data_IF_912431680410
#
_entry.id   IF_912431680410
#
_cell.length_a   1.000
_cell.length_b   1.000
_cell.length_c   1.000
_cell.angle_alpha   90.00
_cell.angle_beta   90.00
_cell.angle_gamma   90.00
#
_symmetry.space_group_name_H-M   'P 1'
#
loop_
_entity.id
_entity.type
_entity.pdbx_description
1 polymer ?
#
# COMPACT_ATOMS: atom_id res chain seq x y z
N UNK A 1 -12.83 6.91 -23.17
CA UNK A 1 -12.72 6.73 -21.29
C UNK A 1 -11.40 6.06 -20.92
N UNK A 2 -11.86 4.69 -20.99
CA UNK A 2 -11.23 3.90 -20.37
C UNK A 2 -9.47 4.20 -20.88
N UNK A 3 -9.25 4.03 -22.27
CA UNK A 3 -7.74 3.83 -22.07
C UNK A 3 -6.88 5.13 -21.73
N UNK A 4 -7.80 6.34 -21.01
CA UNK A 4 -6.83 7.63 -20.54
C UNK A 4 -6.94 7.30 -19.01
N UNK A 5 -8.16 6.71 -18.31
CA UNK A 5 -7.86 5.93 -17.20
C UNK A 5 -6.69 5.36 -17.15
N UNK A 6 -6.69 3.88 -17.61
CA UNK A 6 -5.47 2.69 -17.69
C UNK A 6 -4.35 3.68 -18.02
N UNK A 7 -3.35 4.20 -18.64
CA UNK A 7 -2.92 4.77 -18.56
C UNK A 7 -2.66 6.03 -17.50
N UNK A 8 -3.40 6.66 -16.90
CA UNK A 8 -3.33 6.94 -15.15
C UNK A 8 -2.79 6.06 -14.61
N UNK A 9 -3.78 5.50 -14.16
CA UNK A 9 -3.97 4.05 -13.38
C UNK A 9 -2.33 3.58 -13.47
N UNK A 10 -1.55 3.16 -14.68
CA UNK A 10 -0.16 3.55 -14.97
C UNK A 10 0.47 4.11 -14.26
N UNK A 11 0.57 5.26 -14.50
CA UNK A 11 1.56 6.44 -13.82
C UNK A 11 1.27 6.53 -12.76
N UNK A 12 0.47 6.08 -12.01
CA UNK A 12 0.40 6.47 -10.42
C UNK A 12 0.93 4.89 -9.49
N UNK A 13 0.94 4.52 -10.38
CA UNK A 13 1.45 2.71 -10.34
C UNK A 13 3.09 2.65 -9.79
N UNK A 14 2.88 2.66 -11.73
CA UNK A 14 4.68 2.49 -11.55
C UNK A 14 5.26 3.47 -12.48
N UNK A 15 4.69 4.63 -12.56
CA UNK A 15 5.53 6.19 -12.56
C UNK A 15 5.78 6.09 -14.27
N UNK A 16 4.87 5.58 -15.21
CA UNK A 16 5.64 5.12 -16.71
C UNK A 16 3.86 4.53 -17.17
N UNK A 17 3.83 5.34 -18.71
CA UNK A 17 2.25 4.59 -19.17
C UNK A 17 3.04 4.52 -20.61
N UNK A 18 2.48 3.23 -20.83
CA UNK A 18 2.92 3.05 -22.79
C UNK A 18 1.70 2.38 -23.64
N UNK A 19 1.80 2.89 -24.55
CA UNK A 19 0.40 1.84 -25.59
C UNK A 19 1.59 1.58 -26.71
N UNK A 20 1.23 0.62 -27.22
CA UNK A 20 1.88 0.02 -28.85
C UNK A 20 0.52 0.97 -29.73
N UNK A 21 1.68 1.93 -30.87
CA UNK A 21 0.94 2.69 -32.36
C UNK A 21 0.70 1.59 -33.35
N UNK A 22 -0.69 1.05 -33.31
CA UNK A 22 -0.79 0.32 -34.75
C UNK A 22 -1.07 1.44 -35.82
N UNK A 23 -0.65 0.56 -36.66
CA UNK A 23 -0.90 1.16 -38.09
C UNK A 23 -1.25 0.20 -39.37
N UNK A 24 -1.73 1.16 -40.04
CA UNK A 24 -2.13 0.39 -41.57
C UNK A 24 -1.07 0.64 -42.85
N UNK A 25 -1.58 -0.45 -43.62
CA UNK A 25 -0.70 -0.17 -44.78
C UNK A 25 -0.29 1.17 -45.64
N UNK A 26 -1.01 2.35 -44.78
CA UNK A 26 -0.98 3.37 -45.34
C UNK A 26 -0.26 4.61 -44.11
N UNK A 27 0.62 3.46 -43.47
CA UNK A 27 1.34 4.37 -42.02
C UNK A 27 0.78 4.96 -41.50
N UNK A 28 -1.04 5.02 -41.40
CA UNK A 28 -1.82 5.85 -40.91
C UNK A 28 -2.47 5.00 -39.23
N UNK A 29 -2.03 5.87 -38.04
CA UNK A 29 -2.10 5.49 -36.85
C UNK A 29 -3.54 4.71 -36.97
N UNK A 30 -4.72 3.40 -36.67
CA UNK A 30 -5.66 2.78 -36.56
C UNK A 30 -6.32 2.69 -35.24
N UNK A 31 -5.10 2.46 -33.98
CA UNK A 31 -5.39 1.84 -32.40
C UNK A 31 -4.40 2.20 -31.47
N UNK A 32 -4.61 2.73 -30.34
CA UNK A 32 -3.41 2.31 -29.57
C UNK A 32 -3.87 1.55 -28.30
N UNK A 33 -2.71 0.35 -28.06
CA UNK A 33 -3.18 -0.78 -27.79
C UNK A 33 -2.26 -0.20 -25.86
N UNK A 34 -2.72 -0.17 -24.85
CA UNK A 34 -1.81 -0.01 -23.50
C UNK A 34 -1.09 -1.78 -23.32
N UNK A 35 -0.23 -1.04 -22.75
CA UNK A 35 1.01 -2.05 -22.39
C UNK A 35 1.43 -2.22 -21.38
N UNK A 36 1.19 -2.99 -20.29
CA UNK A 36 1.64 -3.54 -18.95
C UNK A 36 2.78 -2.69 -18.64
N UNK A 37 3.37 -1.74 -17.26
CA UNK A 37 4.57 -1.30 -17.51
C UNK A 37 5.68 -2.05 -16.82
N UNK A 38 5.02 -3.12 -15.93
CA UNK A 38 5.81 -4.23 -15.47
C UNK A 38 6.40 -5.26 -16.48
N UNK A 39 5.88 -5.07 -17.57
CA UNK A 39 6.37 -6.28 -18.77
C UNK A 39 7.12 -5.03 -19.52
N UNK A 40 7.60 -3.99 -19.11
CA UNK A 40 8.09 -3.30 -20.20
C UNK A 40 9.54 -3.10 -19.75
N UNK A 41 11.03 -2.93 -20.45
CA UNK A 41 12.06 -2.71 -20.13
C UNK A 41 12.28 -1.44 -20.97
N UNK A 42 13.11 -0.71 -20.96
CA UNK A 42 13.31 0.45 -21.64
C UNK A 42 15.06 0.94 -21.56
N UNK A 43 15.75 0.84 -22.70
CA UNK A 43 17.15 0.79 -22.89
C UNK A 43 17.89 1.35 -24.08
N UNK A 44 18.82 1.84 -24.68
CA UNK A 44 19.73 2.19 -25.29
C UNK A 44 20.54 1.50 -26.32
N UNK A 45 20.34 0.90 -27.95
CA UNK A 45 21.29 0.00 -28.18
C UNK A 45 22.83 1.03 -27.95
N UNK A 46 23.97 -0.06 -28.93
CA UNK A 46 25.20 0.36 -28.59
C UNK A 46 25.42 2.30 -29.70
N UNK A 47 24.28 2.29 -30.36
CA UNK A 47 24.34 3.72 -31.22
C UNK A 47 24.14 4.45 -30.20
N UNK A 48 23.54 4.45 -29.38
CA UNK A 48 22.61 5.14 -28.17
C UNK A 48 20.98 5.59 -28.93
N UNK A 49 20.54 4.64 -29.79
CA UNK A 49 18.84 4.71 -30.26
C UNK A 49 18.21 4.26 -28.88
N UNK A 50 17.08 4.98 -28.50
CA UNK A 50 16.49 3.86 -27.65
C UNK A 50 15.61 2.76 -28.36
N UNK A 51 15.30 1.78 -27.62
CA UNK A 51 14.36 0.49 -27.91
C UNK A 51 13.87 0.64 -26.58
N UNK A 52 12.57 -0.41 -27.17
CA UNK A 52 11.55 -1.52 -25.61
C UNK A 52 11.47 -2.55 -25.40
N UNK A 53 11.69 -3.28 -24.89
CA UNK A 53 11.44 -4.70 -25.07
C UNK A 53 10.35 -4.75 -23.83
N UNK A 54 9.11 -5.55 -24.64
CA UNK A 54 7.97 -6.16 -24.57
C UNK A 54 8.12 -7.60 -24.30
N UNK A 55 7.81 -8.12 -22.85
CA UNK A 55 7.92 -9.57 -22.26
C UNK A 55 6.12 -9.99 -22.27
N UNK A 56 5.96 -10.76 -23.25
CA UNK A 56 4.83 -11.38 -23.74
C UNK A 56 3.77 -12.32 -22.34
N UNK A 57 5.19 -13.00 -20.96
CA UNK A 57 4.63 -13.92 -20.39
C UNK A 57 3.85 -13.48 -19.15
N UNK A 58 3.17 -14.36 -18.50
CA UNK A 58 2.19 -14.27 -17.62
C UNK A 58 3.02 -13.78 -16.22
N UNK A 59 4.22 -14.25 -16.05
CA UNK A 59 4.68 -14.33 -15.07
C UNK A 59 6.12 -13.76 -15.19
N UNK A 60 6.17 -12.73 -14.24
CA UNK A 60 7.56 -12.09 -13.95
C UNK A 60 9.16 -13.19 -13.63
N UNK A 61 8.94 -14.12 -13.38
CA UNK A 61 10.08 -15.36 -13.18
C UNK A 61 10.06 -15.80 -14.51
N UNK A 62 9.51 -16.14 -15.59
CA UNK A 62 9.45 -16.15 -17.24
C UNK A 62 10.17 -15.20 -17.87
N UNK A 63 11.35 -14.99 -18.07
CA UNK A 63 12.08 -13.49 -18.81
C UNK A 63 13.10 -14.47 -19.70
N UNK A 64 11.53 -15.26 -20.35
CA UNK A 64 12.06 -16.45 -21.40
C UNK A 64 12.40 -15.51 -22.80
N UNK A 65 13.72 -15.71 -22.69
CA UNK A 65 14.24 -14.40 -24.06
C UNK A 65 13.45 -15.07 -25.43
N UNK A 66 12.49 -15.93 -25.58
CA UNK A 66 11.61 -16.24 -26.85
C UNK A 66 10.43 -15.69 -26.73
N UNK A 67 10.24 -15.09 -25.29
CA UNK A 67 8.32 -14.52 -25.60
C UNK A 67 8.28 -12.55 -25.24
N UNK A 68 10.12 -12.45 -25.70
CA UNK A 68 9.91 -10.91 -25.99
C UNK A 68 9.62 -10.33 -27.18
N UNK A 69 9.27 -8.90 -27.61
CA UNK A 69 9.09 -7.79 -28.67
C UNK A 69 9.87 -6.80 -28.35
N UNK A 70 10.80 -6.46 -29.16
CA UNK A 70 11.23 -5.54 -29.67
C UNK A 70 10.72 -4.03 -29.87
N UNK A 71 10.61 -3.13 -29.36
CA UNK A 71 9.46 -1.87 -30.33
C UNK A 71 10.18 -0.84 -29.92
N UNK A 72 10.08 0.27 -31.25
CA UNK A 72 10.92 1.18 -31.20
C UNK A 72 9.91 2.66 -31.01
N UNK A 73 10.81 4.08 -30.83
CA UNK A 73 9.93 4.84 -30.48
C UNK A 73 8.72 5.08 -31.38
N UNK A 74 9.06 4.96 -32.71
CA UNK A 74 7.75 5.09 -33.76
C UNK A 74 6.54 4.40 -33.17
N UNK A 75 7.10 2.78 -32.85
CA UNK A 75 5.51 2.16 -32.16
C UNK A 75 5.12 1.90 -30.70
N UNK A 76 5.66 3.11 -30.08
CA UNK A 76 5.42 3.21 -28.63
C UNK A 76 5.03 4.20 -28.72
N UNK A 77 3.53 5.11 -27.85
CA UNK A 77 3.37 5.92 -27.18
C UNK A 77 3.92 5.85 -25.55
N UNK A 78 5.03 6.67 -25.14
CA UNK A 78 5.80 6.44 -23.76
C UNK A 78 5.17 7.51 -22.91
N UNK A 79 4.61 7.40 -21.71
CA UNK A 79 4.43 8.88 -21.29
C UNK A 79 4.80 8.52 -19.69
N UNK A 80 6.27 9.16 -19.75
CA UNK A 80 6.70 8.81 -18.26
C UNK A 80 6.78 9.79 -17.24
N UNK A 81 6.44 9.32 -15.90
CA UNK A 81 6.23 10.17 -14.68
C UNK A 81 7.31 11.17 -14.50
N UNK A 82 7.40 11.44 -13.01
CA UNK A 82 9.26 12.11 -12.59
C UNK A 82 9.98 11.05 -12.21
N UNK A 83 11.14 11.20 -13.27
CA UNK A 83 12.18 10.36 -13.69
C UNK A 83 13.46 11.36 -13.69
N UNK A 84 14.98 11.13 -13.08
CA UNK A 84 15.76 11.44 -13.48
C UNK A 84 16.84 11.75 -14.63
N UNK A 85 16.75 10.31 -15.27
CA UNK A 85 17.45 9.92 -16.71
C UNK A 85 16.85 10.30 -18.13
N UNK A 86 15.47 10.78 -17.73
CA UNK A 86 14.85 11.33 -18.97
C UNK A 86 14.00 10.07 -19.70
N UNK A 87 14.64 8.65 -19.07
CA UNK A 87 14.13 7.47 -19.90
C UNK A 87 12.90 6.94 -19.54
N UNK A 88 13.00 7.04 -18.43
CA UNK A 88 11.41 6.32 -17.24
C UNK A 88 11.32 6.95 -15.93
N UNK A 89 10.66 6.92 -15.89
CA UNK A 89 9.78 7.64 -14.49
C UNK A 89 9.94 6.90 -13.35
N UNK A 90 9.90 7.28 -12.18
CA UNK A 90 10.03 6.75 -10.48
C UNK A 90 8.71 6.00 -10.71
N UNK A 91 8.61 4.64 -9.92
CA UNK A 91 6.92 4.60 -9.25
C UNK A 91 6.59 5.42 -8.05
N UNK A 92 6.17 6.15 -8.43
CA UNK A 92 5.56 6.83 -6.81
C UNK A 92 5.12 6.15 -5.32
N UNK A 93 4.69 5.08 -5.74
CA UNK A 93 4.43 3.68 -4.61
C UNK A 93 6.12 3.28 -4.48
N UNK A 94 7.02 3.05 -5.25
CA UNK A 94 8.45 2.74 -4.86
C UNK A 94 9.14 3.92 -4.15
N UNK A 95 8.52 5.17 -3.86
CA UNK A 95 9.55 6.26 -3.48
C UNK A 95 8.70 6.83 -2.60
N UNK A 96 7.28 6.48 -2.72
CA UNK A 96 7.05 6.48 -1.35
C UNK A 96 6.76 5.40 -0.03
N UNK A 97 7.08 4.19 -0.44
CA UNK A 97 6.89 3.17 0.61
C UNK A 97 7.15 2.89 1.76
N UNK A 98 8.07 4.29 2.03
CA UNK A 98 7.47 3.89 3.80
C UNK A 98 6.56 5.29 4.49
N UNK A 99 6.32 5.79 3.82
CA UNK A 99 4.88 6.89 3.93
C UNK A 99 3.70 5.85 3.98
N UNK A 100 3.42 4.89 3.05
CA UNK A 100 2.36 4.00 2.57
C UNK A 100 2.77 2.83 3.61
N UNK A 101 4.00 2.20 3.67
CA UNK A 101 3.79 1.34 4.68
C UNK A 101 3.52 1.46 6.39
N UNK A 102 3.80 3.38 6.67
CA UNK A 102 3.45 3.73 8.01
C UNK A 102 1.95 3.93 8.26
N UNK A 103 1.44 4.12 7.20
CA UNK A 103 -0.15 4.53 6.92
C UNK A 103 -0.72 2.40 7.02
N UNK A 104 -0.24 1.95 6.72
CA UNK A 104 -0.92 0.67 6.45
C UNK A 104 -0.85 -0.12 8.18
N UNK A 105 0.46 0.37 8.90
CA UNK A 105 1.18 -0.56 10.23
C UNK A 105 0.13 0.52 11.12
N UNK A 106 0.00 1.54 10.89
CA UNK A 106 -0.94 2.24 11.58
C UNK A 106 -2.56 2.27 11.53
N UNK A 107 -3.07 1.70 10.63
CA UNK A 107 -4.40 1.18 10.28
C UNK A 107 -4.47 -0.96 11.26
N UNK A 108 -3.30 -0.81 10.58
CA UNK A 108 -3.28 -2.93 11.31
C UNK A 108 -3.61 -2.40 12.87
N UNK A 109 -2.48 -1.29 13.73
CA UNK A 109 -2.54 -0.81 15.04
C UNK A 109 -3.94 -0.75 15.23
N UNK A 110 -4.72 0.10 14.71
CA UNK A 110 -6.18 0.70 14.75
C UNK A 110 -7.18 -0.43 15.25
N UNK A 111 -6.89 -1.45 14.11
CA UNK A 111 -7.49 -2.42 13.90
C UNK A 111 -7.94 -3.15 14.89
N UNK A 112 -5.98 -3.54 15.50
CA UNK A 112 -6.19 -4.78 16.58
C UNK A 112 -6.38 -3.82 17.75
N UNK A 113 -5.72 -2.48 18.01
CA UNK A 113 -7.14 -1.58 19.15
C UNK A 113 -8.65 -1.80 19.58
N UNK A 114 -8.99 -1.54 18.47
CA UNK A 114 -10.53 -1.48 18.08
C UNK A 114 -11.12 -2.98 18.52
N UNK A 115 -10.48 -4.08 17.94
CA UNK A 115 -10.77 -5.45 18.32
C UNK A 115 -10.68 -5.62 19.42
N UNK A 116 -9.94 -5.45 20.04
CA UNK A 116 -9.46 -5.51 21.58
C UNK A 116 -10.22 -4.85 22.67
N UNK A 117 -11.55 -3.93 22.20
CA UNK A 117 -12.43 -3.13 23.30
C UNK A 117 -11.55 -1.49 23.45
N UNK A 118 -10.35 -1.52 22.92
CA UNK A 118 -9.87 -0.47 22.94
C UNK A 118 -9.23 -0.34 24.44
N UNK A 119 -8.92 -1.71 25.13
CA UNK A 119 -8.47 -1.40 26.46
C UNK A 119 -6.77 -1.98 26.11
N UNK A 120 -5.88 -1.12 26.81
CA UNK A 120 -4.55 -1.30 26.91
C UNK A 120 -4.40 -2.95 28.00
N UNK A 121 -3.67 -3.39 27.23
CA UNK A 121 -2.90 -4.19 28.17
C UNK A 121 -2.82 -3.66 29.62
N UNK A 122 -2.90 -5.11 30.85
CA UNK A 122 -2.51 -4.68 31.83
C UNK A 122 -2.30 -5.63 32.56
N UNK A 123 -1.99 -5.24 34.23
CA UNK A 123 -1.61 -6.54 34.79
C UNK A 123 -2.92 -6.59 35.73
N UNK A 124 -3.36 -8.17 36.08
CA UNK A 124 -4.10 -8.16 37.15
C UNK A 124 -3.17 -8.37 38.13
N UNK A 125 -3.50 -7.96 39.37
CA UNK A 125 -2.39 -7.96 40.54
C UNK A 125 -3.52 -8.96 41.78
N UNK A 126 -3.48 -9.42 42.61
CA UNK A 126 -3.60 -10.02 44.15
C UNK A 126 -3.09 -10.26 44.90
N UNK A 127 -3.38 -10.06 45.95
CA UNK A 127 -2.71 -9.83 47.29
C UNK A 127 -2.27 -11.36 47.83
N UNK A 128 -2.47 -12.53 47.31
CA UNK A 128 -1.93 -13.74 47.35
C UNK A 128 -1.70 -14.40 46.47
N UNK A 129 -1.98 -15.82 45.94
CA UNK A 129 -1.21 -16.97 44.99
C UNK A 129 -2.37 -16.88 44.27
N UNK A 130 -2.67 -17.02 43.27
CA UNK A 130 -3.11 -16.76 42.23
C UNK A 130 -3.12 -18.90 41.94
N UNK A 131 -3.97 -20.22 42.07
CA UNK A 131 -3.62 -21.43 41.64
C UNK A 131 -3.47 -21.61 40.30
N UNK A 132 -4.12 -20.51 39.46
CA UNK A 132 -4.20 -21.07 38.15
C UNK A 132 -4.07 -19.70 37.30
N UNK A 133 -3.45 -19.19 37.21
CA UNK A 133 -3.16 -17.55 36.40
C UNK A 133 -3.77 -17.60 35.21
N UNK A 134 -3.59 -19.01 34.45
CA UNK A 134 -3.71 -19.07 32.62
C UNK A 134 -5.58 -18.90 33.15
N UNK A 135 -6.52 -19.78 33.67
CA UNK A 135 -7.32 -19.66 34.04
C UNK A 135 -8.50 -18.03 34.38
N UNK A 136 -7.80 -17.56 34.86
CA UNK A 136 -7.69 -16.03 35.43
C UNK A 136 -7.68 -14.89 33.59
N UNK A 137 -6.47 -15.67 33.20
CA UNK A 137 -6.56 -15.25 31.51
C UNK A 137 -7.08 -14.97 30.82
N UNK A 138 -7.80 -16.03 30.87
CA UNK A 138 -8.75 -16.81 29.33
C UNK A 138 -10.47 -16.13 30.30
N UNK A 139 -10.55 -16.15 31.30
CA UNK A 139 -11.99 -15.90 31.47
C UNK A 139 -11.81 -14.10 31.66
N UNK A 140 -10.87 -13.31 32.05
CA UNK A 140 -10.61 -11.70 31.51
C UNK A 140 -10.60 -11.29 29.85
N UNK A 141 -9.59 -12.27 29.47
CA UNK A 141 -9.93 -12.33 28.15
C UNK A 141 -11.62 -12.43 27.25
N UNK A 142 -12.33 -13.54 27.79
CA UNK A 142 -12.99 -13.99 26.73
C UNK A 142 -14.75 -12.69 27.56
N UNK A 143 -14.66 -12.05 28.79
CA UNK A 143 -15.64 -11.17 29.37
C UNK A 143 -15.05 -10.18 28.82
N UNK A 144 -13.83 -9.40 28.49
CA UNK A 144 -13.66 -8.11 28.51
C UNK A 144 -12.83 -7.73 27.08
N UNK A 145 -12.55 -9.12 26.54
CA UNK A 145 -11.33 -8.81 25.15
C UNK A 145 -12.98 -8.64 24.16
N UNK A 146 -12.35 -7.99 23.12
CA UNK A 146 -12.88 -7.86 21.66
C UNK A 146 -14.36 -6.73 21.42
N UNK A 147 -14.91 -6.37 20.43
CA UNK A 147 -14.73 -4.59 20.02
C UNK A 147 -16.50 -5.11 20.75
N UNK A 148 -16.88 -6.08 20.83
CA UNK A 148 -18.53 -6.35 21.42
C UNK A 148 -18.33 -6.46 23.07
N UNK A 149 -17.24 -6.23 23.54
CA UNK A 149 -17.15 -6.15 24.94
C UNK A 149 -16.78 -4.85 25.58
N UNK A 150 -16.81 -3.84 24.54
CA UNK A 150 -16.02 -2.42 24.87
C UNK A 150 -17.24 -1.32 25.75
N UNK A 151 -16.98 -1.01 27.15
CA UNK A 151 -17.29 -0.53 28.10
C UNK A 151 -18.54 -1.46 29.21
N UNK A 152 -17.32 -2.50 29.18
CA UNK A 152 -18.40 -3.57 30.70
C UNK A 152 -17.22 -2.84 31.33
N UNK A 153 -18.04 -3.21 32.72
CA UNK A 153 -17.90 -2.79 33.85
C UNK A 153 -17.55 -4.00 34.30
N UNK A 154 -15.81 -3.83 35.00
CA UNK A 154 -15.01 -4.87 35.70
C UNK A 154 -15.26 -5.01 37.27
N UNK A 155 -15.86 -6.10 37.50
CA UNK A 155 -15.47 -6.02 38.87
C UNK A 155 -14.55 -7.25 39.47
N UNK A 156 -13.80 -6.79 40.29
CA UNK A 156 -12.45 -7.38 40.96
C UNK A 156 -13.20 -8.10 42.18
N UNK A 157 -13.04 -8.81 42.37
CA UNK A 157 -13.39 -9.90 44.20
C UNK A 157 -11.11 -9.69 44.50
N UNK A 158 -11.75 -10.23 46.36
CA UNK A 158 -10.59 -10.31 46.89
C UNK A 158 -9.05 -9.75 46.69
N UNK A 159 -9.64 -8.20 46.90
CA UNK A 159 -8.55 -6.93 46.63
C UNK A 159 -7.99 -7.52 45.54
N UNK A 160 -8.40 -7.90 44.27
CA UNK A 160 -7.53 -7.80 42.70
C UNK A 160 -7.29 -6.59 42.75
N UNK A 161 -6.52 -5.74 41.63
CA UNK A 161 -6.02 -4.48 41.18
C UNK A 161 -5.55 -4.82 40.00
N UNK A 162 -6.11 -3.80 38.82
CA UNK A 162 -6.15 -3.88 37.32
C UNK A 162 -5.04 -2.66 37.37
N UNK A 163 -4.20 -2.64 37.04
CA UNK A 163 -2.79 -1.92 36.40
C UNK A 163 -2.64 -1.78 35.25
N UNK A 164 -3.30 -0.89 34.25
CA UNK A 164 -3.13 -0.49 32.77
C UNK A 164 -1.45 -0.79 32.45
N UNK A 165 -1.02 -1.48 31.95
CA UNK A 165 0.28 -1.42 31.39
C UNK A 165 0.12 -0.90 29.91
N UNK A 166 0.16 -0.04 29.61
CA UNK A 166 0.26 0.65 28.04
C UNK A 166 0.25 2.33 28.06
N UNK A 167 1.00 2.58 27.27
CA UNK A 167 0.89 3.92 26.71
C UNK A 167 -0.47 3.78 26.00
N UNK A 168 -1.37 4.17 26.84
CA UNK A 168 -2.95 4.71 26.21
C UNK A 168 -2.96 5.90 25.13
N UNK A 169 -2.52 5.48 24.05
CA UNK A 169 -2.22 6.27 22.62
C UNK A 169 -3.32 7.23 23.06
N UNK A 170 -3.51 8.26 23.17
CA UNK A 170 -4.60 9.60 23.49
C UNK A 170 -4.97 9.18 21.73
N UNK A 171 -6.43 9.40 21.79
CA UNK A 171 -7.57 9.11 20.99
C UNK A 171 -6.98 10.06 20.00
N UNK A 172 -6.97 11.24 20.47
CA UNK A 172 -6.43 12.33 19.57
C UNK A 172 -5.18 12.16 18.88
N UNK A 173 -4.47 11.76 19.69
CA UNK A 173 -2.65 11.79 18.72
C UNK A 173 -2.93 10.62 17.88
N UNK A 174 -4.05 9.21 18.04
CA UNK A 174 -4.43 8.22 16.87
C UNK A 174 -4.80 8.79 15.67
N UNK A 175 -5.64 9.97 15.94
CA UNK A 175 -6.20 10.35 14.89
C UNK A 175 -5.75 11.89 14.27
N UNK A 176 -4.94 12.17 15.00
CA UNK A 176 -4.22 13.20 14.40
C UNK A 176 -2.98 12.71 13.43
N UNK A 177 -2.38 11.49 13.85
CA UNK A 177 -1.51 10.78 13.72
C UNK A 177 -2.31 10.03 11.78
N UNK A 178 -4.04 9.45 11.74
CA UNK A 178 -3.98 9.03 10.81
C UNK A 178 -4.89 10.28 9.53
N UNK A 179 -5.18 11.29 9.65
CA UNK A 179 -4.88 12.58 9.42
C UNK A 179 -3.76 13.28 8.53
N UNK A 180 -2.69 13.24 9.04
CA UNK A 180 -1.19 13.29 8.69
C UNK A 180 -0.97 12.02 7.27
N UNK A 181 -1.16 10.73 7.87
CA UNK A 181 -1.12 9.95 6.56
C UNK A 181 -1.82 10.18 5.55
N UNK A 182 -3.09 10.43 5.66
CA UNK A 182 -3.82 10.96 4.79
C UNK A 182 -3.41 11.96 3.83
N UNK A 183 -3.01 12.77 4.62
CA UNK A 183 -1.87 14.38 3.96
C UNK A 183 -1.04 13.88 2.93
N UNK A 184 -0.02 13.14 3.74
CA UNK A 184 1.33 12.22 3.27
C UNK A 184 1.13 11.74 1.92
N UNK A 185 -0.33 10.97 1.92
CA UNK A 185 -0.33 9.96 0.51
C UNK A 185 -1.04 11.08 -0.56
N UNK A 186 -1.66 12.11 -0.19
CA UNK A 186 -2.19 13.01 -1.07
C UNK A 186 -1.55 13.85 -1.68
N UNK A 187 -0.52 14.31 -1.07
CA UNK A 187 0.72 15.17 -1.15
C UNK A 187 1.78 14.77 -2.41
N UNK A 188 1.62 12.86 -2.03
CA UNK A 188 2.56 12.35 -3.48
C UNK A 188 2.05 12.09 -4.60
N UNK A 189 0.77 12.09 -3.97
CA UNK A 189 -0.59 11.82 -5.37
C UNK A 189 -0.71 13.41 -6.68
N UNK A 190 -0.02 14.38 -5.67
CA UNK A 190 -0.65 15.85 -5.99
C UNK A 190 -2.06 15.94 -6.01
N UNK A 191 -2.52 15.24 -5.62
CA UNK A 191 -4.20 15.29 -5.00
C UNK A 191 -4.32 16.14 -3.73
N UNK A 192 -5.50 17.22 -3.72
CA UNK A 192 -5.73 18.15 -2.55
C UNK A 192 -6.84 17.16 -1.33
N UNK A 193 -6.45 16.87 -0.35
CA UNK A 193 -6.65 15.78 0.45
C UNK A 193 -8.12 16.33 0.81
N UNK A 194 -8.70 17.07 0.23
CA UNK A 194 -10.41 17.43 0.63
C UNK A 194 -11.12 16.41 -0.41
N UNK A 195 -10.05 15.95 -1.77
CA UNK A 195 -10.64 15.09 -2.66
C UNK A 195 -10.31 13.97 -2.60
N UNK A 196 -10.12 13.12 -1.40
CA UNK A 196 -9.41 11.78 -1.13
C UNK A 196 -10.53 11.25 0.31
#
# INVERSE_FOLDING_TARGET
FVFRETLMTHLLLWGNAYAQIIRNGKNEIVALYPLMPNKMSVDRDEGGRLYYTYYRGSDEAIKDKGSSVTLYPSDVLHIPGLGFDGLVGYSPIAMAKNAIGMAIACEEYGAKFFANGAAPGGVLEHPGTIKDPQRVRESWQSTFGGSGNANKIAVLEEGMKYTPIGISPEQAQFLETRKFQINEIARIFRVPPHMV
#
